data_IF_785337442791
#
_entry.id   IF_785337442791
#
_cell.length_a   1.000
_cell.length_b   1.000
_cell.length_c   1.000
_cell.angle_alpha   90.00
_cell.angle_beta   90.00
_cell.angle_gamma   90.00
#
_symmetry.space_group_name_H-M   'P 1'
#
loop_
_entity.id
_entity.type
_entity.pdbx_description
1 polymer ?
#
# COMPACT_ATOMS: atom_id res chain seq x y z
N UNK A 1 -14.09 16.21 8.55
CA UNK A 1 -14.95 15.55 8.63
C UNK A 1 -15.21 14.78 9.92
N UNK A 2 -16.42 14.74 11.00
CA UNK A 2 -15.85 14.12 11.75
C UNK A 2 -16.79 12.39 11.95
N UNK A 3 -16.55 11.69 13.13
CA UNK A 3 -17.41 10.57 13.23
C UNK A 3 -18.65 9.90 12.98
N UNK A 4 -19.46 10.66 13.48
CA UNK A 4 -21.09 11.08 13.13
C UNK A 4 -21.05 11.34 11.26
N UNK A 5 -20.78 12.49 10.91
CA UNK A 5 -20.87 12.93 9.64
C UNK A 5 -20.37 11.58 8.46
N UNK A 6 -19.35 10.74 9.00
CA UNK A 6 -18.52 9.81 8.51
C UNK A 6 -19.36 8.67 7.78
N UNK A 7 -19.94 8.30 9.61
CA UNK A 7 -20.95 7.29 9.46
C UNK A 7 -22.31 7.41 8.42
N UNK A 8 -22.73 8.47 8.46
CA UNK A 8 -23.82 9.03 7.91
C UNK A 8 -23.91 8.94 6.32
N UNK A 9 -22.21 9.09 5.98
CA UNK A 9 -22.03 9.11 4.48
C UNK A 9 -21.77 8.02 3.97
N UNK A 10 -21.16 7.28 4.46
CA UNK A 10 -21.10 5.53 4.31
C UNK A 10 -21.62 4.65 4.78
N UNK A 11 -22.90 4.86 5.23
CA UNK A 11 -24.37 4.25 5.49
C UNK A 11 -23.68 3.39 6.85
N UNK A 12 -22.94 3.51 7.57
CA UNK A 12 -22.36 2.47 8.43
C UNK A 12 -23.73 2.91 9.71
N UNK A 13 -23.64 1.63 9.86
CA UNK A 13 -25.21 1.32 11.35
C UNK A 13 -24.16 0.29 12.55
N UNK A 14 -24.85 0.55 13.69
CA UNK A 14 -24.35 0.37 14.75
C UNK A 14 -24.05 -1.23 14.76
N UNK A 15 -24.34 -2.04 14.40
CA UNK A 15 -24.47 -3.16 14.39
C UNK A 15 -23.47 -3.98 13.02
N UNK A 16 -22.74 -2.82 12.29
CA UNK A 16 -21.84 -3.47 11.31
C UNK A 16 -20.66 -4.19 11.67
N UNK A 17 -20.17 -4.63 11.67
CA UNK A 17 -18.62 -5.55 11.67
C UNK A 17 -17.67 -4.74 10.98
N UNK A 18 -16.27 -5.02 11.46
CA UNK A 18 -15.39 -4.33 11.01
C UNK A 18 -15.31 -4.60 9.04
N UNK A 19 -15.66 -6.27 8.94
CA UNK A 19 -16.34 -6.59 6.98
C UNK A 19 -16.59 -6.20 6.69
N UNK A 20 -18.51 -5.60 7.17
CA UNK A 20 -18.99 -4.76 6.59
C UNK A 20 -19.25 -3.20 6.57
N UNK A 21 -18.38 -2.44 7.36
CA UNK A 21 -17.84 -1.01 6.99
C UNK A 21 -16.69 -1.20 5.85
N UNK A 22 -15.76 -1.95 6.10
CA UNK A 22 -14.50 -2.25 4.59
C UNK A 22 -15.68 -2.68 3.43
N UNK A 23 -16.55 -3.01 3.33
CA UNK A 23 -17.31 -3.25 2.37
C UNK A 23 -18.21 -2.14 1.81
N UNK A 24 -18.61 -1.34 3.23
CA UNK A 24 -19.57 -0.26 2.63
C UNK A 24 -18.71 1.28 2.38
N UNK A 25 -17.67 1.42 3.00
CA UNK A 25 -16.27 2.07 2.69
C UNK A 25 -16.37 2.13 1.27
N UNK A 26 -15.66 0.45 0.90
CA UNK A 26 -14.87 0.38 -0.93
C UNK A 26 -16.39 0.05 -1.76
N UNK A 27 -17.45 0.43 -1.25
CA UNK A 27 -19.00 0.55 -2.21
C UNK A 27 -19.32 2.02 -2.03
N UNK A 28 -18.53 3.35 -1.33
CA UNK A 28 -18.87 4.44 -1.31
C UNK A 28 -17.94 5.13 -2.11
N UNK A 29 -16.79 4.49 -2.37
CA UNK A 29 -15.30 5.12 -3.00
C UNK A 29 -15.82 5.17 -4.10
N UNK A 30 -16.75 4.24 -4.70
CA UNK A 30 -17.09 3.79 -5.89
C UNK A 30 -18.95 3.77 -6.44
N UNK A 31 -19.21 4.72 -5.95
CA UNK A 31 -20.57 5.21 -6.40
C UNK A 31 -20.35 5.98 -7.75
N UNK A 32 -21.17 5.56 -8.64
CA UNK A 32 -21.53 6.08 -10.52
C UNK A 32 -21.59 7.56 -9.92
N UNK A 33 -21.23 8.43 -10.57
CA UNK A 33 -21.48 10.13 -10.29
C UNK A 33 -22.86 9.91 -11.13
N UNK A 34 -22.72 9.59 -12.13
CA UNK A 34 -23.66 9.40 -12.91
C UNK A 34 -24.29 8.04 -13.70
N UNK A 35 -25.28 9.01 -14.78
CA UNK A 35 -25.72 7.20 -15.90
C UNK A 35 -25.90 8.42 -17.08
N UNK A 36 -25.15 7.20 -18.17
CA UNK A 36 -25.14 7.95 -19.50
C UNK A 36 -26.57 7.87 -20.29
N UNK A 37 -26.89 8.53 -21.50
CA UNK A 37 -27.82 8.24 -22.21
C UNK A 37 -29.07 7.51 -22.39
N UNK A 38 -27.71 6.10 -21.86
CA UNK A 38 -28.18 4.86 -22.58
C UNK A 38 -28.50 4.15 -20.60
N UNK A 39 -28.31 4.31 -19.85
CA UNK A 39 -28.50 4.27 -18.69
C UNK A 39 -27.00 3.68 -18.08
N UNK A 40 -25.96 3.32 -18.48
CA UNK A 40 -24.87 2.82 -18.19
C UNK A 40 -24.31 4.10 -17.64
N UNK A 41 -23.42 3.19 -15.97
CA UNK A 41 -22.47 3.68 -15.24
C UNK A 41 -21.60 4.54 -14.89
N UNK A 42 -21.51 5.71 -14.90
CA UNK A 42 -20.36 6.82 -14.78
C UNK A 42 -19.45 7.16 -13.43
N UNK A 43 -18.58 6.83 -14.07
CA UNK A 43 -17.56 6.63 -12.34
C UNK A 43 -17.03 7.93 -12.86
N UNK A 44 -16.47 8.37 -11.52
CA UNK A 44 -15.62 9.65 -11.87
C UNK A 44 -14.78 9.48 -10.60
N UNK A 45 -13.30 9.73 -11.33
CA UNK A 45 -12.01 9.26 -9.97
C UNK A 45 -11.35 10.52 -9.86
N UNK A 46 -10.61 10.75 -9.05
CA UNK A 46 -9.57 12.47 -8.52
C UNK A 46 -8.65 11.79 -9.06
N UNK A 47 -8.16 12.95 -10.18
CA UNK A 47 -7.03 12.63 -10.78
C UNK A 47 -5.77 13.74 -10.57
N UNK A 48 -4.64 13.31 -11.38
CA UNK A 48 -3.65 14.90 -11.15
C UNK A 48 -2.63 13.85 -12.86
N UNK A 49 -2.17 15.58 -12.98
CA UNK A 49 -0.99 15.37 -13.66
C UNK A 49 0.04 15.56 -13.30
N UNK A 50 1.65 15.08 -13.27
CA UNK A 50 2.93 15.97 -12.68
C UNK A 50 3.83 15.20 -13.26
N UNK A 51 4.68 16.41 -13.47
CA UNK A 51 5.99 16.45 -14.02
C UNK A 51 7.11 16.84 -13.11
N UNK A 52 7.99 16.42 -13.23
CA UNK A 52 9.82 17.14 -12.63
C UNK A 52 9.57 18.86 -12.96
N UNK A 53 10.13 19.36 -12.29
CA UNK A 53 10.11 20.80 -12.22
C UNK A 53 11.18 20.71 -13.58
N UNK A 54 11.24 21.91 -14.48
CA UNK A 54 12.24 22.31 -15.73
C UNK A 54 12.28 21.02 -16.53
N UNK A 55 11.20 20.53 -16.69
CA UNK A 55 10.99 19.30 -18.02
C UNK A 55 10.32 20.24 -19.29
N UNK A 56 10.25 19.84 -20.37
CA UNK A 56 9.39 20.01 -21.02
C UNK A 56 7.80 19.67 -21.23
N UNK A 57 7.53 18.37 -20.32
CA UNK A 57 6.24 18.12 -19.80
C UNK A 57 5.96 19.30 -18.92
N UNK A 58 6.63 19.42 -17.83
CA UNK A 58 6.07 20.53 -16.84
C UNK A 58 5.61 21.53 -17.51
N UNK A 59 6.26 22.03 -18.39
CA UNK A 59 5.83 23.61 -19.23
C UNK A 59 4.71 23.36 -20.08
N UNK A 60 4.70 21.94 -20.33
CA UNK A 60 3.16 21.76 -21.44
C UNK A 60 1.94 21.91 -20.45
N UNK A 61 1.81 21.36 -19.30
CA UNK A 61 1.18 21.22 -18.30
C UNK A 61 1.08 22.25 -17.65
N UNK A 62 1.87 23.39 -17.71
CA UNK A 62 1.27 24.92 -17.25
C UNK A 62 0.60 25.48 -17.69
N UNK A 63 0.57 25.10 -19.00
CA UNK A 63 -0.11 25.84 -20.14
C UNK A 63 -1.42 25.09 -20.53
N UNK A 64 -2.03 23.83 -19.77
CA UNK A 64 -3.08 23.24 -19.66
C UNK A 64 -4.09 24.52 -19.74
N UNK A 65 -5.25 24.44 -20.30
CA UNK A 65 -6.75 25.63 -19.92
C UNK A 65 -7.69 24.42 -18.88
N UNK A 66 -8.31 25.12 -18.31
CA UNK A 66 -9.49 24.55 -17.90
C UNK A 66 -10.45 23.91 -19.19
N UNK A 67 -11.05 22.60 -18.59
CA UNK A 67 -12.13 21.76 -19.36
C UNK A 67 -11.21 21.17 -20.78
N UNK A 68 -9.76 21.62 -21.20
CA UNK A 68 -9.35 20.70 -21.99
C UNK A 68 -9.02 19.72 -22.12
N UNK A 69 -9.47 18.89 -22.98
CA UNK A 69 -9.50 17.40 -22.92
C UNK A 69 -8.03 17.21 -23.40
N UNK A 70 -7.55 15.75 -22.58
CA UNK A 70 -6.49 14.56 -22.79
C UNK A 70 -6.82 13.20 -22.90
N UNK A 71 -6.28 12.57 -23.31
CA UNK A 71 -6.23 11.68 -24.05
C UNK A 71 -5.01 10.83 -24.04
N UNK A 72 -5.69 9.24 -23.51
CA UNK A 72 -4.56 8.27 -23.22
C UNK A 72 -4.10 8.15 -24.24
N UNK A 73 -2.22 8.19 -23.93
CA UNK A 73 -1.21 7.78 -25.72
C UNK A 73 -0.81 6.41 -25.32
N UNK A 74 -0.30 6.15 -24.14
CA UNK A 74 0.44 4.70 -23.80
C UNK A 74 0.34 4.18 -22.80
N UNK A 75 0.53 2.80 -22.30
CA UNK A 75 0.25 2.68 -21.02
C UNK A 75 1.60 1.63 -20.22
N UNK A 76 2.28 2.08 -19.59
CA UNK A 76 3.77 1.61 -18.55
C UNK A 76 3.28 1.12 -17.67
N UNK A 77 3.27 -0.28 -17.50
CA UNK A 77 2.58 -0.99 -16.66
C UNK A 77 1.46 -0.50 -15.80
N UNK A 78 1.62 0.02 -14.78
CA UNK A 78 0.07 0.38 -13.82
C UNK A 78 0.28 2.08 -13.85
N UNK A 79 0.67 2.51 -15.40
CA UNK A 79 1.00 4.40 -15.16
C UNK A 79 0.30 4.54 -16.83
N UNK A 80 -0.85 5.50 -17.19
CA UNK A 80 -1.55 6.14 -18.08
C UNK A 80 -0.82 7.27 -18.25
N UNK A 81 -0.19 6.99 -19.72
CA UNK A 81 0.35 8.25 -20.31
C UNK A 81 -0.63 8.99 -21.03
N UNK A 82 -0.15 10.27 -20.60
CA UNK A 82 -1.74 11.39 -21.32
C UNK A 82 -0.76 12.31 -22.48
N UNK A 83 -1.58 12.57 -23.21
CA UNK A 83 -1.24 13.74 -24.38
C UNK A 83 -2.46 14.91 -24.60
N UNK A 84 -2.53 16.05 -25.08
CA UNK A 84 -3.05 16.72 -25.71
C UNK A 84 -3.64 16.56 -27.25
N UNK A 85 -4.40 17.35 -27.58
CA UNK A 85 -4.64 17.04 -29.07
C UNK A 85 -3.72 17.26 -30.07
N UNK A 86 -2.85 18.37 -29.72
CA UNK A 86 -1.55 18.19 -30.77
C UNK A 86 -0.74 16.85 -30.10
N UNK A 87 -1.29 15.84 -30.03
CA UNK A 87 -0.53 14.91 -29.18
C UNK A 87 1.01 15.08 -28.91
N UNK A 88 1.21 15.90 -28.35
CA UNK A 88 2.26 16.04 -27.26
C UNK A 88 2.38 15.42 -25.99
N UNK A 89 3.23 14.63 -25.43
CA UNK A 89 3.10 13.97 -24.19
C UNK A 89 3.41 15.09 -23.42
N UNK A 90 2.28 14.87 -22.29
CA UNK A 90 2.07 15.71 -20.71
C UNK A 90 2.92 15.18 -19.69
N UNK A 91 2.84 13.79 -19.65
CA UNK A 91 3.20 12.84 -18.03
C UNK A 91 2.30 11.81 -18.17
N UNK A 92 2.19 11.52 -16.74
CA UNK A 92 1.52 10.36 -16.50
C UNK A 92 0.32 10.21 -15.26
N UNK A 93 -0.57 9.95 -15.82
CA UNK A 93 -1.84 10.36 -14.28
C UNK A 93 -1.61 9.70 -13.48
N UNK A 94 -1.91 10.67 -12.50
CA UNK A 94 -1.54 10.42 -11.12
C UNK A 94 -2.98 9.84 -10.20
N UNK A 95 -3.37 8.92 -9.60
CA UNK A 95 -5.04 9.05 -8.86
C UNK A 95 -4.32 8.52 -7.24
N UNK A 96 -5.77 9.00 -6.75
CA UNK A 96 -5.45 8.98 -4.90
C UNK A 96 -5.47 7.04 -4.95
N UNK A 97 -5.88 6.59 -5.36
CA UNK A 97 -5.99 5.39 -5.24
C UNK A 97 -5.01 4.24 -6.67
N UNK A 98 -4.01 4.02 -6.12
CA UNK A 98 -3.04 3.13 -6.99
C UNK A 98 -3.81 1.74 -7.64
N UNK A 99 -4.36 1.21 -7.06
CA UNK A 99 -4.91 -0.12 -7.07
C UNK A 99 -5.80 -0.16 -8.10
N UNK A 100 -6.61 1.30 -8.27
CA UNK A 100 -7.61 1.63 -9.47
C UNK A 100 -6.57 1.29 -10.74
N UNK A 101 -5.92 1.55 -11.16
CA UNK A 101 -4.44 1.25 -12.21
C UNK A 101 -4.91 -0.35 -12.49
N UNK A 102 -4.81 -1.25 -11.77
CA UNK A 102 -4.89 -2.72 -12.02
C UNK A 102 -6.59 -3.07 -13.09
N UNK A 103 -7.53 -2.36 -12.26
CA UNK A 103 -8.83 -2.46 -13.14
C UNK A 103 -9.07 -1.86 -14.37
N UNK A 104 -8.44 -0.24 -14.20
CA UNK A 104 -8.81 0.24 -15.13
C UNK A 104 -8.32 0.15 -16.50
N UNK A 105 -6.61 0.29 -16.67
CA UNK A 105 -5.80 -0.65 -17.82
C UNK A 105 -6.28 -1.14 -18.11
N UNK A 106 -6.14 -2.80 -18.41
CA UNK A 106 -6.82 -3.69 -18.98
C UNK A 106 -8.12 -3.48 -19.63
N UNK A 107 -9.23 -3.28 -18.92
CA UNK A 107 -10.61 -2.44 -19.33
C UNK A 107 -10.07 -1.33 -20.56
N UNK A 108 -9.54 -0.55 -20.84
CA UNK A 108 -8.59 0.35 -21.84
C UNK A 108 -7.98 -0.44 -22.76
N UNK A 109 -7.15 -1.20 -22.70
CA UNK A 109 -6.40 -1.73 -23.58
C UNK A 109 -7.53 -2.96 -24.21
N UNK A 110 -8.35 -3.26 -23.41
CA UNK A 110 -9.43 -4.32 -24.52
C UNK A 110 -10.50 -3.52 -24.92
N UNK A 111 -10.91 -2.07 -25.32
CA UNK A 111 -11.17 -1.16 -25.34
C UNK A 111 -13.04 -1.78 -25.31
N UNK A 112 -13.12 -1.81 -23.28
CA UNK A 112 -13.80 -2.49 -22.57
C UNK A 112 -14.51 -1.36 -22.15
N UNK A 113 -13.97 -0.17 -21.93
CA UNK A 113 -14.60 0.93 -21.55
C UNK A 113 -14.31 1.80 -22.18
N UNK A 114 -14.84 3.49 -21.87
CA UNK A 114 -14.75 4.61 -22.03
C UNK A 114 -14.33 5.27 -21.47
N UNK A 115 -12.99 6.74 -21.62
CA UNK A 115 -12.79 7.65 -20.61
C UNK A 115 -12.76 8.58 -21.05
N UNK A 116 -13.37 9.76 -20.22
CA UNK A 116 -13.07 11.12 -20.39
C UNK A 116 -12.53 11.87 -19.80
N UNK A 117 -11.08 12.82 -20.05
CA UNK A 117 -10.22 13.05 -19.21
C UNK A 117 -9.96 14.35 -19.45
N UNK A 118 -10.45 15.39 -18.47
CA UNK A 118 -10.48 17.50 -18.58
C UNK A 118 -9.76 17.57 -17.80
N UNK A 119 -8.74 18.75 -17.93
CA UNK A 119 -8.13 19.47 -17.05
C UNK A 119 -9.72 20.30 -16.21
N UNK A 120 -9.27 20.29 -14.84
CA UNK A 120 -10.40 20.45 -13.80
C UNK A 120 -10.44 22.46 -13.97
N UNK A 121 -11.92 23.22 -13.71
CA UNK A 121 -11.82 24.51 -13.97
C UNK A 121 -11.25 24.33 -12.44
N UNK A 122 -10.50 25.53 -12.27
CA UNK A 122 -10.53 26.49 -10.55
C UNK A 122 -11.63 27.42 -10.06
N UNK A 123 -13.10 26.78 -10.73
CA UNK A 123 -14.38 27.81 -10.46
C UNK A 123 -15.23 27.03 -9.34
N UNK A 124 -14.56 27.99 -8.12
CA UNK A 124 -14.96 27.94 -6.78
C UNK A 124 -16.68 26.98 -6.32
N UNK A 125 -16.32 26.15 -5.39
CA UNK A 125 -16.61 25.95 -4.56
C UNK A 125 -16.08 25.20 -3.10
N UNK A 126 -14.72 25.35 -2.26
CA UNK A 126 -14.34 24.84 -1.22
C UNK A 126 -13.36 26.21 -0.91
N UNK A 127 -13.73 27.14 -0.35
CA UNK A 127 -12.46 28.14 0.93
C UNK A 127 -12.40 27.19 1.74
N UNK A 128 -11.14 26.72 1.78
CA UNK A 128 -11.01 25.70 2.74
C UNK A 128 -9.10 25.60 2.37
N UNK A 129 -8.82 25.98 3.01
CA UNK A 129 -7.00 26.61 2.79
C UNK A 129 -6.39 25.36 2.69
N UNK A 130 -6.04 24.80 1.82
CA UNK A 130 -4.73 23.69 1.79
C UNK A 130 -3.51 24.27 1.56
N UNK A 131 -3.37 25.61 1.74
CA UNK A 131 -2.03 25.92 2.65
C UNK A 131 -0.97 24.65 3.22
N UNK A 132 -0.49 23.92 2.36
CA UNK A 132 0.65 23.16 2.82
C UNK A 132 0.69 23.42 3.74
N UNK A 133 0.91 23.12 5.37
CA UNK A 133 1.02 22.98 6.81
C UNK A 133 2.68 23.28 6.72
N UNK A 134 2.90 23.51 6.43
CA UNK A 134 4.84 23.61 5.96
C UNK A 134 4.90 24.87 5.42
N UNK A 135 4.67 26.16 5.75
CA UNK A 135 4.75 27.31 5.58
C UNK A 135 4.96 28.62 6.66
N UNK A 136 6.18 28.61 8.07
CA UNK A 136 6.20 29.15 8.44
C UNK A 136 5.96 31.01 7.98
N UNK A 137 5.37 31.93 8.69
CA UNK A 137 5.33 33.57 8.49
C UNK A 137 6.96 33.60 7.67
N UNK A 138 6.71 34.92 6.62
CA UNK A 138 7.70 35.66 6.47
C UNK A 138 6.93 36.76 5.22
N UNK A 139 7.16 37.73 5.21
CA UNK A 139 7.00 39.14 4.94
C UNK A 139 7.33 39.07 3.63
N UNK A 140 6.88 40.15 2.91
CA UNK A 140 7.24 40.76 1.86
C UNK A 140 8.15 41.06 0.69
N UNK A 141 9.80 40.45 1.69
CA UNK A 141 10.96 40.78 0.99
C UNK A 141 11.35 39.37 0.33
N UNK A 142 10.73 38.39 0.08
CA UNK A 142 11.22 36.89 -0.03
C UNK A 142 11.12 36.77 -1.78
N UNK A 143 11.07 37.61 -2.30
CA UNK A 143 11.16 37.35 -3.94
C UNK A 143 12.09 36.93 -4.85
N UNK A 144 12.97 35.82 -3.62
CA UNK A 144 14.27 35.69 -4.20
C UNK A 144 14.68 34.15 -3.57
N UNK A 145 13.27 33.44 -4.16
CA UNK A 145 13.84 31.38 -3.61
C UNK A 145 12.96 30.84 -4.63
N UNK A 146 13.62 30.76 -6.08
CA UNK A 146 13.23 29.44 -6.60
C UNK A 146 13.39 28.15 -5.83
N UNK A 147 12.16 27.13 -5.62
CA UNK A 147 11.81 26.50 -5.05
C UNK A 147 11.52 25.14 -5.65
N UNK A 148 12.21 24.48 -6.16
CA UNK A 148 11.73 23.07 -7.21
C UNK A 148 10.53 22.36 -6.85
N UNK A 149 9.16 23.08 -6.87
CA UNK A 149 7.72 21.95 -6.66
C UNK A 149 7.47 21.34 -8.45
N UNK A 150 7.17 20.03 -8.42
CA UNK A 150 6.60 19.82 -9.39
C UNK A 150 5.18 20.21 -10.16
N UNK A 151 5.34 20.66 -11.38
CA UNK A 151 3.99 21.05 -12.41
C UNK A 151 2.95 20.05 -12.05
N UNK A 152 1.72 20.58 -11.32
CA UNK A 152 0.82 19.84 -10.95
C UNK A 152 -0.89 20.29 -11.82
N UNK A 153 -1.45 19.57 -12.49
CA UNK A 153 -2.97 19.93 -13.02
C UNK A 153 -3.88 18.63 -12.53
N UNK A 154 -4.92 19.12 -12.32
CA UNK A 154 -6.03 18.38 -12.03
C UNK A 154 -6.97 17.69 -12.79
N UNK A 155 -7.31 17.12 -13.03
CA UNK A 155 -7.88 15.79 -13.71
C UNK A 155 -9.30 15.76 -13.62
N UNK A 156 -10.32 15.53 -13.98
CA UNK A 156 -11.63 14.98 -13.96
C UNK A 156 -11.62 14.00 -14.83
N UNK A 157 -11.69 13.10 -13.83
CA UNK A 157 -11.45 11.40 -15.16
C UNK A 157 -12.83 10.64 -14.87
N UNK A 158 -13.45 10.84 -15.53
CA UNK A 158 -14.41 9.69 -15.95
C UNK A 158 -14.27 8.88 -16.71
N UNK A 159 -14.77 7.70 -16.34
CA UNK A 159 -14.96 6.16 -16.90
C UNK A 159 -16.37 5.76 -16.49
N UNK A 160 -16.76 5.07 -18.33
CA UNK A 160 -17.91 4.13 -18.74
C UNK A 160 -17.41 3.10 -18.98
N UNK A 161 -18.30 1.80 -18.95
CA UNK A 161 -17.91 0.43 -19.19
C UNK A 161 -18.89 0.53 -20.44
N UNK A 162 -18.30 -0.06 -21.85
CA UNK A 162 -18.60 -0.32 -22.76
C UNK A 162 -20.03 -1.81 -22.69
N UNK A 163 -19.64 -2.66 -21.88
CA UNK A 163 -20.44 -3.92 -22.04
C UNK A 163 -20.10 -4.70 -20.44
N UNK A 164 -21.77 -4.49 -19.93
CA UNK A 164 -21.74 -5.03 -18.43
C UNK A 164 -21.33 -6.68 -18.58
N UNK A 165 -21.69 -7.36 -19.44
CA UNK A 165 -21.39 -8.83 -19.70
C UNK A 165 -19.96 -8.92 -19.97
N UNK A 166 -18.88 -7.95 -19.44
CA UNK A 166 -17.44 -8.16 -19.77
C UNK A 166 -17.85 -9.34 -18.71
N UNK A 167 -16.94 -10.13 -18.92
CA UNK A 167 -16.39 -11.84 -18.27
C UNK A 167 -16.19 -11.63 -16.94
N UNK A 168 -17.13 -11.14 -15.93
CA UNK A 168 -16.34 -10.01 -14.61
C UNK A 168 -15.77 -11.62 -13.59
N UNK A 169 -15.70 -12.86 -13.83
CA UNK A 169 -15.50 -13.80 -13.36
C UNK A 169 -13.94 -14.34 -13.76
N UNK A 170 -13.97 -14.71 -14.79
CA UNK A 170 -12.69 -15.20 -15.36
C UNK A 170 -10.73 -14.55 -15.33
N UNK A 171 -11.27 -13.19 -15.89
CA UNK A 171 -10.26 -12.46 -15.77
C UNK A 171 -10.01 -11.79 -13.86
N UNK A 172 -11.23 -11.29 -13.64
CA UNK A 172 -10.59 -11.14 -11.97
C UNK A 172 -10.73 -12.31 -11.15
N UNK A 173 -10.73 -13.23 -11.36
CA UNK A 173 -10.34 -14.67 -10.38
C UNK A 173 -8.54 -14.82 -11.42
N UNK A 174 -8.31 -14.67 -12.70
CA UNK A 174 -6.90 -14.30 -13.09
C UNK A 174 -6.60 -13.77 -12.94
N UNK A 175 -6.55 -12.33 -12.82
CA UNK A 175 -6.07 -11.26 -12.35
C UNK A 175 -5.58 -11.89 -10.46
N UNK A 176 -6.69 -11.99 -9.63
CA UNK A 176 -5.84 -12.19 -7.91
C UNK A 176 -5.27 -13.19 -8.54
N UNK A 177 -5.66 -14.62 -8.96
CA UNK A 177 -4.53 -15.44 -8.72
C UNK A 177 -3.35 -15.21 -9.17
N UNK A 178 -2.99 -14.61 -10.24
CA UNK A 178 -1.60 -13.97 -11.08
C UNK A 178 -0.97 -12.92 -9.81
N UNK A 179 -1.89 -12.10 -8.92
CA UNK A 179 -1.52 -11.15 -7.91
C UNK A 179 -1.08 -11.92 -6.62
N UNK A 180 -1.58 -13.27 -6.51
CA UNK A 180 -1.52 -13.98 -5.35
C UNK A 180 -0.71 -14.72 -5.14
N UNK A 181 -0.35 -14.61 -6.60
CA UNK A 181 0.93 -16.01 -6.83
C UNK A 181 2.36 -14.59 -6.95
N UNK A 182 2.40 -13.63 -7.11
CA UNK A 182 3.11 -12.83 -7.13
C UNK A 182 3.34 -12.09 -5.82
N UNK A 183 2.31 -12.09 -4.93
CA UNK A 183 2.59 -12.20 -3.31
C UNK A 183 3.30 -12.87 -2.74
N UNK A 184 2.86 -13.90 -3.37
CA UNK A 184 3.74 -15.51 -2.94
C UNK A 184 4.72 -15.35 -3.27
N UNK A 185 5.56 -15.22 -4.35
CA UNK A 185 6.66 -14.85 -4.48
C UNK A 185 8.06 -13.97 -4.17
N UNK A 186 6.99 -13.25 -4.26
CA UNK A 186 7.63 -11.59 -3.18
C UNK A 186 7.94 -12.12 -1.56
N UNK A 187 6.85 -12.46 -1.24
CA UNK A 187 6.85 -13.46 -0.08
C UNK A 187 7.97 -14.51 0.39
N UNK A 188 8.03 -15.21 -0.80
CA UNK A 188 9.21 -16.42 -0.92
C UNK A 188 10.47 -16.30 -0.76
N UNK A 189 10.79 -14.81 -1.66
CA UNK A 189 12.01 -14.12 -1.50
C UNK A 189 12.56 -13.10 -0.11
N UNK A 190 11.20 -12.23 0.17
CA UNK A 190 11.54 -11.15 0.85
C UNK A 190 12.24 -11.52 1.75
N UNK A 191 12.85 -12.63 2.43
CA UNK A 191 14.11 -12.73 3.67
C UNK A 191 14.95 -13.81 3.18
N UNK A 192 14.82 -14.12 1.87
CA UNK A 192 16.73 -15.04 1.30
C UNK A 192 17.42 -14.73 1.88
N UNK A 193 17.77 -13.26 1.21
CA UNK A 193 18.81 -13.06 1.75
C UNK A 193 19.14 -12.80 3.59
N UNK A 194 18.68 -12.76 3.98
CA UNK A 194 18.49 -12.86 5.59
C UNK A 194 18.51 -14.18 5.64
N UNK A 195 17.65 -14.93 5.98
CA UNK A 195 17.86 -16.55 6.20
C UNK A 195 19.64 -17.25 5.53
N UNK A 196 19.77 -16.80 4.32
CA UNK A 196 21.01 -17.07 3.65
C UNK A 196 22.20 -16.86 4.88
N UNK A 197 21.91 -15.52 4.88
CA UNK A 197 23.26 -15.02 6.50
C UNK A 197 22.86 -15.78 7.32
N UNK A 198 21.84 -15.64 7.89
CA UNK A 198 21.75 -16.52 9.23
C UNK A 198 22.12 -17.84 8.99
N UNK A 199 21.71 -18.83 8.44
CA UNK A 199 22.59 -20.57 7.76
C UNK A 199 23.77 -19.88 8.09
N UNK A 200 24.64 -19.83 7.75
CA UNK A 200 26.20 -19.26 8.24
C UNK A 200 26.47 -18.82 9.20
N UNK A 201 25.75 -18.76 9.86
CA UNK A 201 26.11 -18.17 11.56
C UNK A 201 26.19 -19.64 12.27
N UNK A 202 26.65 -20.37 12.85
CA UNK A 202 27.11 -21.30 13.69
C UNK A 202 26.02 -21.41 14.93
N UNK A 203 25.85 -20.33 15.04
CA UNK A 203 24.83 -19.90 16.72
C UNK A 203 23.54 -20.46 16.08
N UNK A 204 23.12 -19.11 14.83
CA UNK A 204 21.52 -19.45 14.47
C UNK A 204 21.64 -20.53 13.73
N UNK A 205 22.15 -21.24 13.36
CA UNK A 205 21.65 -22.41 12.36
C UNK A 205 21.65 -23.85 13.17
N UNK A 206 22.10 -23.90 14.65
CA UNK A 206 21.45 -24.63 15.18
C UNK A 206 20.18 -24.71 16.02
N UNK A 207 19.23 -24.19 15.72
CA UNK A 207 18.03 -24.03 16.41
C UNK A 207 17.23 -24.71 15.36
N UNK A 208 16.35 -25.45 15.56
CA UNK A 208 15.20 -26.38 14.55
C UNK A 208 13.95 -26.57 15.22
N UNK A 209 13.01 -26.71 14.79
CA UNK A 209 11.32 -26.98 14.96
C UNK A 209 11.62 -28.37 15.80
N UNK A 210 11.02 -28.94 17.14
CA UNK A 210 11.10 -30.38 17.67
C UNK A 210 9.40 -30.98 17.01
N UNK A 211 9.96 -32.05 17.40
CA UNK A 211 8.28 -32.60 17.46
C UNK A 211 7.60 -32.19 17.77
N UNK A 212 7.78 -31.53 19.11
CA UNK A 212 6.64 -31.14 20.25
C UNK A 212 6.32 -29.85 19.83
N UNK A 213 7.35 -29.21 19.41
CA UNK A 213 6.92 -27.59 18.63
C UNK A 213 6.31 -27.71 17.44
N UNK A 214 6.26 -28.98 16.71
CA UNK A 214 5.39 -29.06 15.39
C UNK A 214 4.12 -29.73 15.55
N UNK A 215 4.04 -30.45 16.65
CA UNK A 215 2.59 -30.84 17.14
C UNK A 215 1.67 -29.86 17.58
N UNK A 216 2.51 -28.55 18.75
CA UNK A 216 2.11 -27.75 19.09
C UNK A 216 1.47 -26.69 18.06
N UNK A 217 2.39 -26.31 17.18
CA UNK A 217 2.08 -25.91 15.84
C UNK A 217 0.91 -26.07 15.13
N UNK A 218 0.44 -27.67 15.14
CA UNK A 218 -0.35 -28.25 14.29
C UNK A 218 -1.67 -28.45 15.04
N UNK A 219 -1.55 -28.35 16.59
CA UNK A 219 -2.58 -28.10 17.32
C UNK A 219 -3.25 -27.04 17.43
N UNK A 220 -2.73 -26.06 17.57
CA UNK A 220 -2.98 -24.30 17.71
C UNK A 220 -3.42 -23.45 16.42
N UNK A 221 -3.11 -23.99 15.23
CA UNK A 221 -2.91 -23.86 14.09
C UNK A 221 -1.83 -22.38 13.77
N UNK A 222 -1.76 -21.66 12.29
CA UNK A 222 -0.66 -21.02 12.42
C UNK A 222 -1.34 -19.59 12.27
N UNK A 223 -2.35 -19.17 13.12
CA UNK A 223 -3.01 -17.95 13.02
C UNK A 223 -2.91 -17.41 14.08
N UNK A 224 -2.90 -18.57 15.51
CA UNK A 224 -2.74 -18.63 16.56
C UNK A 224 -0.99 -18.54 17.21
N UNK A 225 -0.30 -19.17 16.49
CA UNK A 225 1.10 -18.94 16.43
C UNK A 225 1.45 -17.49 16.64
N UNK A 226 0.83 -16.57 15.20
CA UNK A 226 0.92 -15.59 14.12
C UNK A 226 0.63 -14.77 15.90
N UNK A 227 -0.70 -14.58 16.41
CA UNK A 227 -0.48 -13.90 17.51
C UNK A 227 -0.05 -14.08 18.75
N UNK A 228 0.35 -15.00 18.85
CA UNK A 228 1.79 -15.11 20.14
C UNK A 228 2.71 -14.60 20.12
N UNK A 229 3.44 -14.70 18.70
CA UNK A 229 4.12 -13.96 17.78
C UNK A 229 4.21 -12.19 18.24
N UNK A 230 3.19 -11.75 18.04
CA UNK A 230 3.03 -10.01 17.75
C UNK A 230 3.04 -9.83 19.80
N UNK A 231 2.39 -10.74 20.47
CA UNK A 231 2.57 -10.44 21.80
C UNK A 231 3.74 -10.79 22.79
N UNK A 232 4.76 -11.76 21.69
CA UNK A 232 5.48 -11.72 22.40
C UNK A 232 6.63 -10.38 21.67
N UNK A 233 6.52 -10.05 20.89
CA UNK A 233 7.23 -8.66 20.60
C UNK A 233 6.91 -7.80 21.02
N UNK A 234 5.59 -7.43 21.16
CA UNK A 234 4.90 -6.25 21.56
C UNK A 234 5.24 -6.37 23.44
N UNK A 235 5.73 -7.41 24.01
CA UNK A 235 6.01 -7.63 25.25
C UNK A 235 7.36 -7.37 25.52
N UNK A 236 8.28 -7.83 24.68
CA UNK A 236 9.68 -7.99 24.85
C UNK A 236 10.65 -7.35 24.21
N UNK A 237 9.82 -7.10 23.16
CA UNK A 237 10.83 -6.80 22.39
C UNK A 237 10.56 -5.20 22.09
N UNK A 238 9.30 -4.73 21.64
CA UNK A 238 8.59 -3.20 21.17
C UNK A 238 9.69 -2.08 22.23
N UNK A 239 9.32 -2.20 23.99
CA UNK A 239 9.84 -1.13 24.37
C UNK A 239 11.12 -0.67 24.36
N UNK A 240 11.44 0.67 24.51
CA UNK A 240 12.30 1.57 24.47
C UNK A 240 13.71 0.51 25.44
N UNK A 241 13.37 0.44 26.66
CA UNK A 241 14.24 -0.17 27.40
C UNK A 241 13.36 -1.15 27.24
N UNK A 242 14.13 -2.33 27.97
CA UNK A 242 13.80 -3.58 27.67
C UNK A 242 14.22 -4.77 29.30
N UNK A 243 13.63 -4.75 30.66
CA UNK A 243 14.49 -5.46 31.29
C UNK A 243 15.57 -6.37 31.26
N UNK A 244 16.88 -6.68 31.44
CA UNK A 244 17.51 -7.72 30.72
C UNK A 244 17.77 -8.28 29.19
N UNK A 245 17.82 -7.33 29.14
CA UNK A 245 17.80 -6.81 27.51
C UNK A 245 18.91 -8.35 26.64
N UNK A 246 19.09 -9.23 25.85
CA UNK A 246 19.69 -10.00 25.88
C UNK A 246 19.51 -11.11 26.36
N UNK A 247 18.57 -11.55 27.26
CA UNK A 247 18.14 -12.69 28.06
C UNK A 247 16.70 -12.14 28.46
N UNK A 248 16.16 -11.65 27.64
CA UNK A 248 14.55 -11.74 27.93
C UNK A 248 13.28 -12.82 27.15
N UNK A 249 14.17 -13.29 26.30
CA UNK A 249 13.63 -14.42 25.50
C UNK A 249 14.28 -15.60 25.87
N UNK A 250 13.22 -16.48 26.69
CA UNK A 250 14.10 -18.07 26.85
C UNK A 250 13.75 -18.74 25.48
N UNK A 251 15.24 -19.69 25.68
CA UNK A 251 15.61 -20.43 24.61
C UNK A 251 14.56 -21.63 24.44
N UNK A 252 13.30 -21.82 25.30
CA UNK A 252 12.63 -23.31 24.77
C UNK A 252 11.47 -22.86 25.31
N UNK A 253 10.37 -23.51 25.17
CA UNK A 253 9.24 -23.33 25.73
C UNK A 253 7.67 -23.22 24.94
N UNK A 254 8.22 -22.55 23.78
CA UNK A 254 7.47 -22.13 22.99
C UNK A 254 8.21 -21.79 21.47
N UNK A 255 7.44 -22.41 20.38
CA UNK A 255 7.97 -22.11 18.79
C UNK A 255 8.60 -20.77 18.60
N UNK A 256 7.92 -19.92 19.25
CA UNK A 256 8.39 -18.28 18.39
C UNK A 256 9.13 -18.09 19.47
N UNK A 257 9.89 -18.57 20.40
CA UNK A 257 11.11 -18.32 20.99
C UNK A 257 12.20 -19.05 19.85
N UNK A 258 12.33 -19.89 20.30
CA UNK A 258 12.87 -20.96 18.72
C UNK A 258 13.39 -19.64 17.59
N UNK A 259 11.86 -19.80 17.26
CA UNK A 259 12.56 -18.48 16.21
C UNK A 259 13.26 -17.27 16.18
N UNK A 260 12.58 -17.00 17.28
CA UNK A 260 13.70 -15.42 17.80
C UNK A 260 14.82 -15.85 17.74
N UNK A 261 15.56 -16.76 18.75
CA UNK A 261 17.02 -17.20 18.41
C UNK A 261 17.28 -17.38 17.04
N UNK A 262 16.54 -18.53 16.04
CA UNK A 262 17.12 -18.72 14.64
C UNK A 262 17.00 -17.33 14.00
N UNK A 263 16.26 -16.55 14.20
CA UNK A 263 16.07 -15.52 13.41
C UNK A 263 16.85 -14.15 13.65
N UNK A 264 17.60 -14.04 14.91
CA UNK A 264 18.14 -12.88 15.30
C UNK A 264 16.78 -11.87 15.91
N UNK A 265 15.56 -11.95 16.43
CA UNK A 265 15.18 -11.25 17.16
C UNK A 265 14.70 -11.45 18.13
N UNK A 266 15.81 -12.24 19.05
CA UNK A 266 15.54 -12.42 20.70
C UNK A 266 16.18 -11.52 21.52
N UNK A 267 16.81 -10.11 20.95
CA UNK A 267 16.85 -8.94 21.95
C UNK A 267 17.17 -7.98 20.79
N UNK A 268 17.61 -6.35 21.38
CA UNK A 268 17.76 -5.59 20.50
C UNK A 268 19.03 -5.24 19.93
N UNK A 269 20.46 -6.24 20.53
CA UNK A 269 21.41 -5.92 19.84
C UNK A 269 21.38 -6.88 18.64
N UNK A 270 20.14 -8.15 18.90
CA UNK A 270 20.02 -8.90 17.76
C UNK A 270 19.56 -7.99 16.30
N UNK A 271 18.52 -7.25 16.97
CA UNK A 271 17.58 -6.87 15.71
C UNK A 271 18.42 -5.73 15.32
N UNK A 272 19.32 -5.09 15.73
CA UNK A 272 20.53 -3.96 15.42
C UNK A 272 21.29 -4.84 14.47
N UNK A 273 22.37 -5.90 14.79
CA UNK A 273 23.21 -6.63 13.72
C UNK A 273 22.13 -7.45 12.67
N UNK A 274 21.18 -8.21 12.94
CA UNK A 274 20.65 -8.40 11.75
C UNK A 274 19.71 -7.86 10.78
N UNK A 275 18.87 -7.05 11.56
CA UNK A 275 17.58 -6.50 10.82
C UNK A 275 17.83 -4.92 10.68
N UNK A 276 19.18 -4.58 11.13
CA UNK A 276 19.00 -2.97 10.97
C UNK A 276 18.04 -2.01 12.28
N UNK A 277 17.51 -2.23 12.62
CA UNK A 277 17.10 -2.01 13.62
C UNK A 277 17.35 -1.34 14.64
N UNK A 278 17.20 0.33 15.06
CA UNK A 278 18.59 0.68 16.19
C UNK A 278 17.60 0.30 17.64
N UNK A 279 19.06 0.46 19.05
CA UNK A 279 18.68 -0.12 20.35
C UNK A 279 18.16 1.61 20.40
N UNK A 280 17.43 1.20 21.53
CA UNK A 280 17.37 2.20 22.42
C UNK A 280 15.43 3.04 21.81
N UNK A 281 15.42 2.62 20.99
CA UNK A 281 14.12 3.09 20.27
C UNK A 281 13.00 1.80 20.64
N UNK A 282 11.60 2.45 20.77
CA UNK A 282 10.33 1.59 20.96
C UNK A 282 10.20 1.49 18.95
N UNK A 283 10.03 0.00 18.81
CA UNK A 283 9.75 -0.36 18.12
C UNK A 283 8.25 0.18 17.22
N UNK A 284 8.40 0.83 16.12
CA UNK A 284 7.25 0.93 15.24
C UNK A 284 5.99 -0.19 15.02
N UNK A 285 5.06 -0.05 15.03
CA UNK A 285 4.34 -0.83 14.89
C UNK A 285 4.72 -1.63 13.15
N UNK A 286 4.94 -1.00 12.10
CA UNK A 286 5.45 -1.49 10.77
C UNK A 286 7.03 -2.60 11.26
N UNK A 287 7.95 -1.74 12.08
CA UNK A 287 9.62 -2.71 12.58
C UNK A 287 8.55 -4.12 13.27
N UNK A 288 7.38 -4.00 14.23
CA UNK A 288 7.24 -5.33 14.74
C UNK A 288 6.18 -5.76 13.65
N UNK A 289 5.52 -5.83 13.16
CA UNK A 289 4.89 -6.28 11.80
C UNK A 289 6.04 -7.25 10.88
N UNK A 290 6.77 -5.65 10.88
CA UNK A 290 8.03 -6.89 10.21
C UNK A 290 8.91 -8.17 10.99
N UNK A 291 9.17 -7.92 12.42
CA UNK A 291 9.88 -8.63 13.14
C UNK A 291 8.78 -10.41 13.38
N UNK A 292 7.48 -9.92 13.19
CA UNK A 292 6.65 -10.77 13.23
C UNK A 292 6.25 -11.77 11.95
N UNK A 293 6.62 -11.47 10.76
CA UNK A 293 6.89 -11.83 9.51
C UNK A 293 7.86 -12.84 9.37
N UNK A 294 9.27 -11.89 10.16
CA UNK A 294 10.16 -12.72 9.95
C UNK A 294 10.19 -14.41 10.32
N UNK A 295 9.76 -14.20 11.97
CA UNK A 295 9.50 -15.41 12.99
C UNK A 295 8.26 -16.27 11.98
N UNK A 296 7.02 -15.78 11.60
CA UNK A 296 6.73 -17.13 10.54
C UNK A 296 6.97 -17.37 9.57
N UNK A 297 8.03 -16.83 8.83
CA UNK A 297 8.52 -17.41 7.63
C UNK A 297 9.14 -18.25 8.04
N UNK A 298 10.19 -18.26 9.07
CA UNK A 298 10.89 -18.93 9.63
C UNK A 298 10.38 -20.46 9.88
N UNK A 299 9.31 -19.96 11.18
CA UNK A 299 8.63 -21.74 11.53
C UNK A 299 7.91 -22.24 10.34
N UNK A 300 7.50 -21.35 9.39
CA UNK A 300 6.55 -22.06 7.83
C UNK A 300 7.33 -22.75 7.17
N UNK A 301 8.98 -22.44 7.20
CA UNK A 301 10.36 -23.06 6.32
C UNK A 301 10.57 -24.49 7.23
N UNK A 302 10.50 -24.24 8.30
CA UNK A 302 11.16 -25.80 9.54
C UNK A 302 9.57 -26.44 9.05
N UNK A 303 8.58 -26.42 9.55
CA UNK A 303 7.67 -26.81 9.50
C UNK A 303 7.14 -27.84 8.32
N UNK A 304 7.34 -27.08 7.30
CA UNK A 304 7.32 -27.69 5.88
C UNK A 304 8.74 -28.32 5.21
N UNK A 305 9.70 -28.18 6.03
CA UNK A 305 11.19 -29.14 5.49
C UNK A 305 11.40 -28.72 4.28
N UNK A 306 11.22 -27.33 3.58
CA UNK A 306 11.87 -26.43 2.59
C UNK A 306 13.06 -25.39 2.92
#
# INVERSE_FOLDING_TARGET
MNLQQAKELLGINQDDDEREIKRKYHNSLVKPESTDGKGQRIYHFKAFLAAPPQTVESTRIANLQPGEYLYPRAFHGNQIQLMNKERQILGYLRMEDEHLYFCIIPLLKRHAAQVKLLVKSDDAEEKGIYRSKYAGNSSASDRSRIGNHATKADIDFYFRLEDESYNRTDLNLKIAELLSEYEKYLQQGRFSDLFQRLARSNFRSRFHLKEKDRQYIQEKGMDTIRSHARDFVRTRLAPAQIPNDGKQTPMRGHPIFLAQHATGCCCRGCLYKWHRIPQGVQLTQNQQDYVVDVLMTWIEKENTGK
#
